data_IF_032432903306
#
_entry.id   IF_032432903306
#
_cell.length_a   1.000
_cell.length_b   1.000
_cell.length_c   1.000
_cell.angle_alpha   90.00
_cell.angle_beta   90.00
_cell.angle_gamma   90.00
#
_symmetry.space_group_name_H-M   'P 1'
#
loop_
_entity.id
_entity.type
_entity.pdbx_description
1 polymer ?
#
# COMPACT_ATOMS: atom_id res chain seq x y z
N UNK A 1 5.98 -11.21 8.24
CA UNK A 1 6.09 -9.97 7.89
C UNK A 1 5.76 -9.71 7.03
N UNK A 2 4.71 -9.71 5.79
CA UNK A 2 4.43 -9.81 4.34
C UNK A 2 4.76 -8.39 3.89
N UNK A 3 4.65 -8.40 2.44
CA UNK A 3 4.73 -7.35 1.52
C UNK A 3 3.78 -6.31 2.04
N UNK A 4 2.73 -6.56 1.94
CA UNK A 4 1.46 -5.19 2.05
C UNK A 4 1.47 -4.73 3.83
N UNK A 5 2.13 -5.67 4.99
CA UNK A 5 2.08 -5.03 6.36
C UNK A 5 3.93 -4.45 6.17
N UNK A 6 4.81 -4.45 5.36
CA UNK A 6 5.88 -3.78 4.82
C UNK A 6 5.31 -2.53 4.12
N UNK A 7 4.43 -2.55 3.58
CA UNK A 7 4.24 -1.34 2.70
C UNK A 7 3.44 -0.03 3.90
N UNK A 8 2.37 -1.08 4.47
CA UNK A 8 1.92 0.04 5.81
C UNK A 8 2.32 0.70 6.49
N UNK A 9 3.27 -0.19 6.95
CA UNK A 9 4.80 0.66 7.83
C UNK A 9 5.72 1.82 6.92
N UNK A 10 5.92 1.45 5.82
CA UNK A 10 6.34 2.72 5.48
C UNK A 10 5.36 4.06 5.01
N UNK A 11 4.48 3.46 4.60
CA UNK A 11 3.42 4.65 4.39
C UNK A 11 3.09 5.55 5.87
N UNK A 12 2.93 5.02 6.98
CA UNK A 12 2.67 5.43 7.97
C UNK A 12 4.45 5.93 8.65
N UNK A 13 5.16 5.56 8.25
CA UNK A 13 6.57 6.41 8.90
C UNK A 13 6.82 7.70 8.19
N UNK A 14 6.15 7.65 7.01
CA UNK A 14 6.42 8.67 6.01
C UNK A 14 5.24 9.77 6.45
N UNK A 15 4.21 9.18 7.62
CA UNK A 15 3.02 9.99 8.34
C UNK A 15 1.97 10.37 7.05
N UNK A 16 1.86 9.50 5.89
CA UNK A 16 0.97 9.77 4.86
C UNK A 16 -0.36 8.75 5.07
N UNK A 17 -1.32 9.56 4.56
CA UNK A 17 -2.53 9.27 4.28
C UNK A 17 -2.96 7.30 3.18
N UNK A 18 -3.37 7.03 3.03
CA UNK A 18 -3.41 6.07 1.90
C UNK A 18 -3.56 6.32 0.76
N UNK A 19 -4.54 7.25 0.21
CA UNK A 19 -5.26 8.16 -0.98
C UNK A 19 -3.93 9.04 -0.92
N UNK A 20 -3.21 9.65 -0.46
CA UNK A 20 -1.89 10.22 -0.77
C UNK A 20 -0.88 9.46 -0.93
N UNK A 21 -0.53 8.47 -0.13
CA UNK A 21 0.33 7.39 -0.85
C UNK A 21 0.05 6.79 -1.60
N UNK A 22 -0.82 6.64 -1.95
CA UNK A 22 -1.72 6.10 -3.53
C UNK A 22 -1.00 6.84 -4.94
N UNK A 23 -1.68 8.33 -4.46
CA UNK A 23 -1.13 9.15 -5.49
C UNK A 23 0.03 8.96 -6.08
N UNK A 24 1.11 9.62 -4.83
CA UNK A 24 2.09 9.45 -5.24
C UNK A 24 2.90 7.90 -6.07
N UNK A 25 2.41 7.48 -5.62
CA UNK A 25 2.90 5.81 -6.09
C UNK A 25 2.42 5.51 -7.35
N UNK A 26 1.53 6.48 -8.54
CA UNK A 26 0.37 6.20 -9.23
C UNK A 26 -0.11 5.32 -9.39
N UNK A 27 -1.05 4.70 -7.93
CA UNK A 27 -1.48 3.45 -8.07
C UNK A 27 -3.16 3.90 -7.29
N UNK A 28 -4.67 3.27 -7.21
CA UNK A 28 -5.16 3.29 -6.79
C UNK A 28 -5.12 2.97 -5.80
N UNK A 29 -5.81 3.77 -4.83
CA UNK A 29 -6.02 3.64 -2.79
C UNK A 29 -6.32 2.54 -2.70
N UNK A 30 -8.12 1.91 -3.58
CA UNK A 30 -8.30 0.34 -3.05
C UNK A 30 -7.21 -0.32 -3.45
N UNK A 31 -6.69 -0.27 -4.67
CA UNK A 31 -5.46 -1.17 -4.69
C UNK A 31 -4.45 -1.54 -3.14
N UNK A 32 -4.30 -0.52 -3.34
CA UNK A 32 -3.00 -0.37 -2.42
C UNK A 32 -3.46 -0.60 -0.81
N UNK A 33 -4.68 -0.48 -0.45
CA UNK A 33 -5.37 -1.12 0.57
C UNK A 33 -5.67 -2.28 0.79
N UNK A 34 -6.29 -2.76 -0.39
CA UNK A 34 -6.26 -4.50 -0.54
C UNK A 34 -4.79 -5.34 -0.76
N UNK A 35 -3.68 -4.39 -0.83
CA UNK A 35 -2.35 -5.03 -0.58
C UNK A 35 -2.28 -5.25 0.72
N UNK A 36 -2.14 -3.99 1.67
CA UNK A 36 -1.99 -3.75 2.60
C UNK A 36 -2.20 -4.66 3.61
N UNK A 37 -3.53 -5.17 3.28
CA UNK A 37 -4.34 -6.16 4.06
C UNK A 37 -4.41 -7.63 3.50
N UNK A 38 -3.76 -8.02 2.87
CA UNK A 38 -3.49 -8.92 2.38
C UNK A 38 -4.14 -9.58 1.64
N UNK A 39 -5.81 -8.77 1.42
CA UNK A 39 -6.68 -9.36 -0.17
C UNK A 39 -6.36 -9.56 -1.18
N UNK A 40 -4.61 -8.64 -1.55
CA UNK A 40 -4.37 -8.81 -2.78
C UNK A 40 -3.12 -9.31 -2.81
N UNK A 41 -2.32 -10.41 -3.57
CA UNK A 41 -1.09 -10.07 -3.34
C UNK A 41 -0.61 -9.39 -4.87
N UNK A 42 0.58 -8.55 -4.88
CA UNK A 42 1.46 -8.00 -6.22
C UNK A 42 2.14 -8.79 -6.41
N UNK A 43 1.78 -9.23 -7.03
CA UNK A 43 2.43 -10.65 -8.14
C UNK A 43 2.56 -9.61 -9.34
N UNK A 44 3.54 -9.96 -9.96
CA UNK A 44 4.29 -9.01 -11.24
C UNK A 44 3.21 -9.07 -12.41
N UNK A 45 2.64 -7.91 -12.80
CA UNK A 45 2.31 -7.41 -14.09
C UNK A 45 3.73 -6.75 -14.26
#
# INVERSE_FOLDING_TARGET
MTFGEFLRRERLRQKLGLREFARLHGRSYTYLGNVETGKVSPGLD
#
